data_IF_804924020329
#
_entry.id   IF_804924020329
#
_cell.length_a   1.000
_cell.length_b   1.000
_cell.length_c   1.000
_cell.angle_alpha   90.00
_cell.angle_beta   90.00
_cell.angle_gamma   90.00
#
_symmetry.space_group_name_H-M   'P 1'
#
loop_
_entity.id
_entity.type
_entity.pdbx_description
1 polymer ?
#
# COMPACT_ATOMS: atom_id res chain seq x y z
N UNK A 1 -48.62 -44.95 -62.91
CA UNK A 1 -49.96 -44.54 -62.89
C UNK A 1 -50.64 -44.91 -61.52
N UNK A 2 -51.09 -44.02 -60.74
CA UNK A 2 -52.85 -44.00 -59.68
C UNK A 2 -52.64 -44.97 -58.25
N UNK A 3 -52.48 -44.43 -57.32
CA UNK A 3 -53.59 -43.58 -56.83
C UNK A 3 -53.18 -42.72 -55.40
N UNK A 4 -53.10 -42.16 -55.28
CA UNK A 4 -53.66 -40.79 -53.92
C UNK A 4 -54.59 -41.55 -53.15
N UNK A 5 -54.87 -41.23 -51.87
CA UNK A 5 -55.69 -40.95 -51.06
C UNK A 5 -55.53 -40.61 -49.73
N UNK A 6 -56.04 -38.96 -49.75
CA UNK A 6 -55.63 -38.26 -48.20
C UNK A 6 -56.82 -38.79 -47.66
N UNK A 7 -56.62 -38.42 -46.06
CA UNK A 7 -57.22 -37.90 -44.82
C UNK A 7 -56.73 -37.93 -43.30
N UNK A 8 -56.59 -36.47 -43.23
CA UNK A 8 -56.90 -35.50 -41.56
C UNK A 8 -56.80 -36.62 -40.56
N UNK A 9 -55.18 -36.02 -39.88
CA UNK A 9 -56.38 -35.37 -38.43
C UNK A 9 -55.08 -34.68 -37.63
N UNK A 10 -54.84 -33.75 -36.61
CA UNK A 10 -54.27 -33.27 -35.61
C UNK A 10 -52.91 -32.92 -35.55
N UNK A 11 -52.65 -31.38 -35.31
CA UNK A 11 -51.76 -30.98 -34.25
C UNK A 11 -52.12 -31.63 -32.88
N UNK A 12 -50.76 -31.96 -32.69
CA UNK A 12 -50.21 -31.74 -31.08
C UNK A 12 -49.05 -31.26 -30.64
N UNK A 13 -49.21 -30.29 -30.01
CA UNK A 13 -48.18 -29.52 -29.11
C UNK A 13 -47.24 -30.58 -28.34
N UNK A 14 -46.22 -30.10 -27.75
CA UNK A 14 -45.73 -30.20 -26.82
C UNK A 14 -44.84 -31.09 -26.92
N UNK A 15 -43.32 -30.87 -26.54
CA UNK A 15 -42.25 -31.97 -26.11
C UNK A 15 -40.70 -31.56 -26.23
N UNK A 16 -40.72 -29.82 -26.22
CA UNK A 16 -39.69 -29.16 -25.75
C UNK A 16 -39.68 -29.54 -23.73
N UNK A 17 -38.75 -30.33 -23.48
CA UNK A 17 -38.38 -30.32 -21.70
C UNK A 17 -36.98 -31.23 -21.69
N UNK A 18 -35.70 -30.40 -21.52
CA UNK A 18 -34.90 -30.72 -20.53
C UNK A 18 -33.61 -30.21 -20.96
N UNK A 19 -33.91 -28.93 -20.69
CA UNK A 19 -33.15 -27.72 -20.25
C UNK A 19 -33.48 -27.09 -18.85
N UNK A 20 -32.31 -28.25 -18.25
CA UNK A 20 -32.37 -28.31 -16.68
C UNK A 20 -32.19 -27.03 -15.99
N UNK A 21 -32.90 -27.36 -14.76
CA UNK A 21 -32.47 -26.30 -13.54
C UNK A 21 -31.36 -24.60 -13.45
N UNK A 22 -30.14 -25.11 -13.92
CA UNK A 22 -28.87 -24.47 -13.59
C UNK A 22 -29.02 -23.34 -15.15
N UNK A 23 -30.21 -23.73 -16.21
CA UNK A 23 -29.69 -22.72 -17.26
C UNK A 23 -31.08 -21.77 -17.03
N UNK A 24 -31.84 -21.81 -16.28
CA UNK A 24 -32.70 -21.29 -16.02
C UNK A 24 -32.06 -19.83 -14.50
N UNK A 25 -31.46 -20.79 -13.72
CA UNK A 25 -30.55 -19.66 -12.93
C UNK A 25 -29.77 -19.11 -13.39
N UNK A 26 -28.88 -19.41 -13.88
CA UNK A 26 -28.02 -18.72 -14.89
C UNK A 26 -28.47 -17.09 -15.68
N UNK A 27 -29.53 -17.20 -16.32
CA UNK A 27 -30.15 -16.66 -16.79
C UNK A 27 -30.79 -15.52 -16.03
N UNK A 28 -31.22 -15.74 -14.63
CA UNK A 28 -32.08 -15.19 -13.57
C UNK A 28 -30.74 -14.11 -13.16
N UNK A 29 -29.70 -14.66 -12.66
CA UNK A 29 -28.70 -14.00 -12.53
C UNK A 29 -28.04 -12.64 -13.10
N UNK A 30 -27.78 -13.37 -14.57
CA UNK A 30 -27.83 -12.45 -15.49
C UNK A 30 -28.57 -11.40 -15.52
N UNK A 31 -29.99 -11.18 -15.64
CA UNK A 31 -30.62 -10.49 -15.49
C UNK A 31 -30.56 -9.58 -14.19
N UNK A 32 -30.54 -9.99 -12.98
CA UNK A 32 -30.31 -9.38 -11.95
C UNK A 32 -29.07 -8.42 -12.14
N UNK A 33 -27.72 -9.06 -12.71
CA UNK A 33 -26.85 -7.86 -12.83
C UNK A 33 -26.57 -6.93 -13.90
N UNK A 34 -27.72 -6.87 -14.75
CA UNK A 34 -27.69 -5.97 -15.35
C UNK A 34 -28.96 -5.43 -14.73
N UNK A 35 -29.82 -5.81 -14.68
CA UNK A 35 -30.21 -4.35 -13.43
C UNK A 35 -29.47 -3.53 -12.45
N UNK A 36 -28.82 -4.22 -11.62
CA UNK A 36 -28.12 -3.38 -10.57
C UNK A 36 -27.25 -2.51 -11.61
N UNK A 37 -26.06 -3.09 -12.80
CA UNK A 37 -25.82 -2.03 -13.63
C UNK A 37 -26.16 -0.64 -14.04
N UNK A 38 -27.65 -0.92 -14.86
CA UNK A 38 -28.32 -0.19 -15.28
C UNK A 38 -28.43 0.78 -13.81
N UNK A 39 -28.91 0.36 -12.69
CA UNK A 39 -29.06 1.21 -11.40
C UNK A 39 -27.77 1.83 -11.15
N UNK A 40 -26.49 1.55 -10.90
CA UNK A 40 -25.56 1.83 -10.66
C UNK A 40 -24.98 3.27 -11.34
N UNK A 41 -25.23 2.95 -12.81
CA UNK A 41 -25.29 3.71 -13.95
C UNK A 41 -25.73 5.52 -14.29
N UNK A 42 -27.23 5.19 -13.09
CA UNK A 42 -28.39 6.01 -12.72
C UNK A 42 -27.66 6.66 -11.52
N UNK A 43 -27.36 5.74 -10.89
CA UNK A 43 -26.47 6.44 -9.24
C UNK A 43 -25.57 5.82 -9.23
N UNK A 44 -24.74 6.33 -9.13
CA UNK A 44 -23.32 5.36 -8.84
C UNK A 44 -23.22 5.28 -7.48
N UNK A 45 -22.29 3.84 -7.45
CA UNK A 45 -21.95 3.43 -5.76
C UNK A 45 -21.42 4.61 -5.05
N UNK A 46 -22.22 4.97 -4.01
CA UNK A 46 -21.58 5.83 -3.21
C UNK A 46 -20.42 5.09 -1.38
N UNK A 47 -19.52 5.91 -1.33
CA UNK A 47 -18.79 5.66 -0.03
C UNK A 47 -19.66 5.55 0.96
N UNK A 48 -19.36 4.35 2.10
CA UNK A 48 -19.79 4.65 3.15
C UNK A 48 -18.96 5.49 4.39
N UNK A 49 -19.83 6.44 4.39
CA UNK A 49 -18.60 7.31 5.94
C UNK A 49 -19.05 7.38 7.05
N UNK A 50 -19.71 5.83 7.81
CA UNK A 50 -20.11 5.63 8.81
C UNK A 50 -18.96 5.71 9.74
N UNK A 51 -17.96 4.77 9.34
CA UNK A 51 -16.47 4.59 9.80
C UNK A 51 -15.12 5.69 9.12
N UNK A 52 -15.09 6.29 9.59
CA UNK A 52 -13.73 7.17 9.08
C UNK A 52 -12.82 6.34 9.47
N UNK A 53 -11.52 6.26 8.09
CA UNK A 53 -10.65 5.46 7.88
C UNK A 53 -10.98 4.09 7.52
N UNK A 54 -11.78 3.61 7.04
CA UNK A 54 -12.30 2.39 6.27
C UNK A 54 -13.12 2.65 5.33
N UNK A 55 -12.73 2.64 3.97
CA UNK A 55 -13.33 3.03 2.46
C UNK A 55 -14.50 2.14 2.34
N UNK A 56 -15.41 1.73 2.96
CA UNK A 56 -16.21 0.64 2.52
C UNK A 56 -17.55 1.27 1.82
N UNK A 57 -18.56 0.37 1.16
CA UNK A 57 -19.23 1.03 0.08
C UNK A 57 -20.51 0.55 0.41
N UNK A 58 -21.58 1.36 -0.14
CA UNK A 58 -22.68 0.91 0.64
C UNK A 58 -23.11 -0.08 -0.09
N UNK A 59 -24.07 -0.84 0.49
CA UNK A 59 -25.14 -1.66 -0.12
C UNK A 59 -26.00 -1.20 -0.03
N UNK A 60 -26.50 -2.33 -1.41
CA UNK A 60 -28.13 -1.93 -2.12
C UNK A 60 -28.70 -3.27 -2.48
N UNK A 61 -30.07 -2.95 -2.14
CA UNK A 61 -31.15 -3.74 -2.49
C UNK A 61 -31.60 -3.61 -4.13
N UNK A 62 -31.24 -4.81 -4.74
CA UNK A 62 -31.74 -4.73 -6.21
C UNK A 62 -32.70 -6.24 -6.00
N UNK A 63 -34.01 -5.76 -6.41
CA UNK A 63 -34.89 -7.03 -6.24
C UNK A 63 -34.74 -7.91 -5.37
N UNK A 64 -34.64 -9.54 -5.54
CA UNK A 64 -34.38 -9.95 -4.88
C UNK A 64 -32.79 -10.52 -4.01
N UNK A 65 -31.88 -9.71 -4.19
CA UNK A 65 -30.46 -9.47 -3.93
C UNK A 65 -30.01 -8.62 -3.05
N UNK A 66 -29.30 -8.34 -2.47
CA UNK A 66 -27.92 -7.19 -1.57
C UNK A 66 -27.29 -7.49 -2.42
N UNK A 67 -26.33 -6.34 -2.94
CA UNK A 67 -25.65 -5.81 -4.10
C UNK A 67 -24.44 -4.94 -3.24
N UNK A 68 -23.28 -5.85 -3.38
CA UNK A 68 -22.04 -5.04 -2.63
C UNK A 68 -20.94 -5.11 -4.05
N UNK A 69 -20.91 -3.49 -4.12
CA UNK A 69 -20.06 -2.83 -5.25
C UNK A 69 -18.80 -2.83 -4.60
N UNK A 70 -17.40 -3.15 -5.22
CA UNK A 70 -16.42 -3.38 -4.81
C UNK A 70 -15.66 -2.27 -5.84
N UNK A 71 -14.84 -0.99 -5.62
CA UNK A 71 -13.86 -0.79 -6.82
C UNK A 71 -12.39 -1.57 -6.98
N UNK A 72 -12.33 -1.89 -8.01
CA UNK A 72 -11.54 -2.58 -8.38
C UNK A 72 -10.35 -1.85 -9.54
N UNK A 73 -10.52 -0.96 -10.53
CA UNK A 73 -9.52 -0.66 -11.17
C UNK A 73 -9.81 1.10 -10.99
N UNK A 74 -9.69 1.88 -10.15
CA UNK A 74 -10.03 3.60 -10.77
C UNK A 74 -10.33 4.30 -11.78
N UNK A 75 -8.90 4.04 -11.94
CA UNK A 75 -8.52 4.89 -13.49
C UNK A 75 -9.55 4.09 -14.99
N UNK A 76 -10.55 3.53 -14.71
CA UNK A 76 -10.72 2.31 -15.92
C UNK A 76 -12.55 2.23 -15.51
N UNK A 77 -13.05 2.94 -14.49
CA UNK A 77 -14.29 2.71 -14.11
C UNK A 77 -14.93 0.95 -13.83
N UNK A 78 -14.08 -0.06 -13.57
CA UNK A 78 -13.81 -1.33 -13.18
C UNK A 78 -14.14 -1.56 -11.78
N UNK A 79 -15.51 -2.25 -11.30
CA UNK A 79 -16.21 -2.72 -10.16
C UNK A 79 -16.15 -3.76 -10.61
N UNK A 80 -16.12 -5.09 -9.21
CA UNK A 80 -16.98 -6.35 -9.08
C UNK A 80 -18.14 -5.97 -8.07
N UNK A 81 -19.26 -7.07 -8.81
CA UNK A 81 -20.35 -6.84 -7.83
C UNK A 81 -20.82 -8.39 -7.72
N UNK A 82 -20.76 -7.88 -6.06
CA UNK A 82 -21.04 -9.49 -5.01
C UNK A 82 -22.85 -9.10 -4.82
N UNK A 83 -23.04 -10.23 -5.42
CA UNK A 83 -24.37 -10.39 -5.30
C UNK A 83 -24.64 -11.30 -3.76
N UNK A 84 -25.81 -11.62 -3.41
CA UNK A 84 -25.98 -12.06 -1.91
C UNK A 84 -27.19 -11.97 -2.02
N UNK A 85 -28.10 -13.55 -2.79
CA UNK A 85 -29.56 -13.80 -2.52
C UNK A 85 -30.18 -13.47 -1.53
N UNK A 86 -31.56 -13.37 -1.33
CA UNK A 86 -32.20 -13.37 -0.03
C UNK A 86 -32.79 -14.13 0.29
N UNK A 87 -32.64 -15.87 -1.07
CA UNK A 87 -33.45 -17.15 -1.03
C UNK A 87 -31.84 -17.99 -0.58
N UNK A 88 -32.04 -18.87 -0.79
CA UNK A 88 -31.28 -20.21 -0.59
C UNK A 88 -30.13 -20.76 -1.41
N UNK A 89 -30.56 -19.47 -3.28
CA UNK A 89 -29.19 -19.43 -3.73
C UNK A 89 -27.92 -19.14 -3.74
N UNK A 90 -26.97 -19.64 -4.14
CA UNK A 90 -25.76 -19.36 -4.18
C UNK A 90 -25.39 -17.55 -4.62
N UNK A 91 -24.46 -17.07 -3.81
CA UNK A 91 -23.45 -15.62 -4.19
C UNK A 91 -22.76 -16.28 -4.93
N UNK A 92 -23.26 -15.52 -6.02
CA UNK A 92 -22.15 -14.91 -7.10
C UNK A 92 -21.70 -13.46 -7.42
N UNK A 93 -20.56 -13.63 -7.97
CA UNK A 93 -19.54 -12.68 -8.16
C UNK A 93 -19.02 -12.11 -9.60
N UNK A 94 -19.01 -10.76 -10.46
CA UNK A 94 -18.58 -10.36 -11.63
C UNK A 94 -17.47 -8.98 -11.49
N UNK A 95 -16.89 -9.35 -12.30
CA UNK A 95 -16.56 -7.54 -12.94
C UNK A 95 -17.60 -6.85 -13.99
N UNK A 96 -17.61 -5.76 -14.03
CA UNK A 96 -18.39 -4.79 -14.39
C UNK A 96 -17.30 -3.62 -15.29
N UNK A 97 -17.31 -3.09 -16.33
CA UNK A 97 -16.83 -1.64 -17.12
C UNK A 97 -18.57 -1.14 -16.46
N UNK A 98 -18.31 -0.58 -15.84
CA UNK A 98 -19.68 0.56 -15.31
C UNK A 98 -20.45 1.35 -16.12
N UNK A 99 -19.04 2.61 -16.80
CA UNK A 99 -19.45 3.07 -17.82
C UNK A 99 -19.55 2.86 -18.84
N UNK A 100 -19.51 1.67 -19.01
CA UNK A 100 -20.25 0.70 -20.58
C UNK A 100 -21.07 0.12 -20.33
N UNK A 101 -21.42 -0.23 -18.97
CA UNK A 101 -22.53 -1.05 -18.57
C UNK A 101 -22.32 -3.01 -19.49
N UNK A 102 -20.71 -2.89 -19.61
CA UNK A 102 -20.52 -4.48 -20.27
C UNK A 102 -20.00 -5.22 -18.99
N UNK A 103 -20.10 -6.42 -18.67
CA UNK A 103 -20.00 -7.44 -17.76
C UNK A 103 -18.49 -8.24 -18.34
N UNK A 104 -17.72 -8.29 -17.24
CA UNK A 104 -16.35 -8.49 -18.31
C UNK A 104 -15.90 -9.94 -17.57
N UNK A 105 -16.01 -10.52 -16.67
CA UNK A 105 -15.60 -11.90 -16.07
C UNK A 105 -16.83 -12.46 -16.38
N UNK A 106 -17.38 -14.11 -16.23
CA UNK A 106 -18.28 -14.68 -16.10
C UNK A 106 -18.76 -14.54 -14.90
N UNK A 107 -19.88 -14.99 -14.26
CA UNK A 107 -20.50 -15.15 -12.95
C UNK A 107 -20.42 -16.62 -12.31
N UNK A 108 -19.34 -15.78 -11.29
CA UNK A 108 -19.18 -17.06 -10.74
C UNK A 108 -19.12 -16.99 -9.38
N UNK A 109 -19.19 -18.23 -8.27
CA UNK A 109 -18.95 -18.25 -6.86
C UNK A 109 -17.58 -18.29 -6.32
N UNK A 110 -16.77 -17.60 -5.77
CA UNK A 110 -15.72 -17.19 -5.43
C UNK A 110 -14.78 -16.13 -5.10
N UNK A 111 -13.49 -15.77 -5.44
CA UNK A 111 -13.11 -14.30 -5.15
C UNK A 111 -12.20 -13.83 -6.57
N UNK A 112 -12.42 -12.38 -6.40
CA UNK A 112 -11.87 -11.52 -7.31
C UNK A 112 -10.30 -10.76 -6.60
N UNK A 113 -9.40 -10.45 -7.25
CA UNK A 113 -8.43 -9.51 -7.42
C UNK A 113 -8.11 -8.71 -8.94
N UNK A 114 -7.44 -7.37 -8.61
CA UNK A 114 -6.98 -6.95 -9.46
C UNK A 114 -5.43 -7.46 -9.32
N UNK A 115 -4.69 -7.53 -10.80
CA UNK A 115 -3.54 -8.06 -11.13
C UNK A 115 -2.85 -7.22 -11.62
N UNK A 116 -1.64 -7.36 -12.41
CA UNK A 116 -0.50 -6.26 -12.88
C UNK A 116 -1.20 -6.48 -14.57
N UNK A 117 -1.08 -5.80 -15.37
CA UNK A 117 -1.18 -5.12 -16.64
C UNK A 117 -2.79 -4.72 -16.91
N UNK A 118 -3.55 -4.67 -15.92
CA UNK A 118 -4.99 -4.15 -16.17
C UNK A 118 -5.46 -5.68 -16.51
N UNK A 119 -5.63 -6.92 -15.09
CA UNK A 119 -5.56 -7.90 -15.39
C UNK A 119 -6.48 -8.38 -14.09
N UNK A 120 -7.76 -9.42 -14.02
CA UNK A 120 -8.42 -9.70 -12.64
C UNK A 120 -7.85 -11.01 -12.61
N UNK A 121 -6.91 -11.14 -11.50
CA UNK A 121 -7.00 -12.35 -10.85
C UNK A 121 -8.54 -13.29 -10.15
N UNK A 122 -8.44 -14.54 -10.69
CA UNK A 122 -10.19 -15.08 -10.72
C UNK A 122 -9.94 -16.98 -9.89
N UNK A 123 -10.20 -16.73 -8.85
CA UNK A 123 -10.15 -18.04 -8.30
C UNK A 123 -11.90 -18.53 -8.22
N UNK A 124 -11.90 -19.58 -8.28
CA UNK A 124 -13.09 -20.53 -8.19
C UNK A 124 -12.89 -21.85 -7.64
N UNK A 125 -13.28 -22.69 -6.65
CA UNK A 125 -12.97 -24.03 -6.08
C UNK A 125 -11.96 -24.74 -6.83
N UNK A 126 -10.57 -24.06 -6.37
CA UNK A 126 -9.08 -24.03 -6.60
C UNK A 126 -8.54 -23.97 -8.01
N UNK A 127 -9.41 -23.36 -9.00
CA UNK A 127 -8.99 -23.13 -10.39
C UNK A 127 -8.39 -21.29 -9.93
N UNK A 128 -7.22 -21.07 -10.72
CA UNK A 128 -7.10 -19.58 -10.63
C UNK A 128 -6.55 -19.24 -12.43
N UNK A 129 -7.57 -18.24 -12.60
CA UNK A 129 -7.39 -18.03 -14.16
C UNK A 129 -7.28 -16.33 -14.12
N UNK A 130 -6.23 -15.95 -14.97
CA UNK A 130 -6.68 -14.29 -15.30
C UNK A 130 -7.36 -14.20 -16.36
N UNK A 131 -8.27 -12.74 -16.49
CA UNK A 131 -8.97 -12.28 -16.87
C UNK A 131 -8.49 -11.11 -17.62
N UNK A 132 -8.24 -10.87 -18.65
CA UNK A 132 -8.02 -9.64 -19.24
C UNK A 132 -9.84 -8.66 -19.39
N UNK A 133 -9.64 -7.21 -19.37
CA UNK A 133 -10.74 -6.61 -19.45
C UNK A 133 -11.50 -7.07 -21.01
N UNK A 134 -11.61 -7.75 -21.55
CA UNK A 134 -12.37 -8.02 -22.48
C UNK A 134 -12.92 -9.23 -22.16
N UNK A 135 -12.47 -10.00 -21.11
CA UNK A 135 -13.55 -10.74 -20.82
C UNK A 135 -12.90 -12.38 -21.47
N UNK A 136 -11.14 -12.50 -21.85
CA UNK A 136 -10.36 -13.55 -21.84
C UNK A 136 -9.76 -14.24 -20.88
N UNK A 137 -9.96 -15.56 -20.90
CA UNK A 137 -9.86 -16.22 -19.79
C UNK A 137 -8.62 -17.04 -20.17
N UNK A 138 -7.56 -17.25 -18.93
CA UNK A 138 -6.11 -17.71 -19.03
C UNK A 138 -5.53 -18.38 -17.93
N UNK A 139 -5.31 -19.70 -17.84
CA UNK A 139 -5.19 -20.49 -16.38
C UNK A 139 -4.32 -20.03 -16.50
N UNK A 140 -4.00 -19.84 -15.16
CA UNK A 140 -2.32 -19.91 -14.01
C UNK A 140 -2.24 -20.73 -12.71
N UNK A 141 -0.95 -21.52 -12.62
CA UNK A 141 -0.63 -21.69 -11.70
C UNK A 141 -0.47 -21.24 -10.56
N UNK A 142 -0.89 -22.21 -9.59
CA UNK A 142 -0.65 -21.73 -8.13
C UNK A 142 0.10 -22.92 -7.44
N UNK A 143 1.60 -22.98 -6.86
CA UNK A 143 2.47 -24.02 -6.22
C UNK A 143 1.38 -25.36 -5.49
N UNK A 144 1.06 -25.10 -5.01
CA UNK A 144 -0.13 -25.50 -4.31
C UNK A 144 -1.41 -25.19 -4.26
N UNK A 145 -1.97 -26.52 -3.62
CA UNK A 145 -3.31 -26.24 -3.06
C UNK A 145 -3.81 -25.72 -2.05
N UNK A 146 -4.98 -24.46 -2.48
CA UNK A 146 -4.70 -23.16 -1.49
C UNK A 146 -5.68 -22.74 -1.67
N UNK A 147 -6.03 -20.79 -1.33
CA UNK A 147 -6.87 -19.96 -1.83
C UNK A 147 -5.39 -18.80 -2.13
N UNK A 148 -5.66 -17.87 -2.73
CA UNK A 148 -5.43 -16.54 -2.46
C UNK A 148 -5.55 -15.56 -1.55
N UNK A 149 -4.38 -14.89 -0.91
CA UNK A 149 -5.29 -14.16 0.32
C UNK A 149 -5.20 -12.26 0.22
N UNK A 150 -4.36 -12.23 -0.55
CA UNK A 150 -4.06 -10.54 -1.33
C UNK A 150 -3.49 -10.95 -2.55
N UNK A 151 -3.72 -9.98 -3.30
CA UNK A 151 -2.48 -9.47 -4.45
C UNK A 151 -2.40 -7.69 -3.86
N UNK A 152 -1.58 -7.34 -4.16
CA UNK A 152 -1.10 -6.26 -4.19
C UNK A 152 -0.90 -5.50 -5.34
N UNK A 153 -1.07 -3.78 -5.57
CA UNK A 153 -1.29 -3.19 -6.51
C UNK A 153 -0.40 -3.28 -7.78
N UNK A 154 0.56 -3.77 -6.99
CA UNK A 154 1.76 -4.17 -8.44
C UNK A 154 1.54 -5.82 -9.06
N UNK A 155 0.49 -6.41 -8.38
CA UNK A 155 0.27 -7.99 -8.90
C UNK A 155 0.94 -9.03 -7.79
N UNK A 156 1.54 -8.39 -7.42
CA UNK A 156 2.54 -10.07 -6.50
C UNK A 156 0.87 -10.31 -5.33
N UNK A 157 1.12 -11.84 -5.23
CA UNK A 157 0.20 -12.68 -4.89
C UNK A 157 0.98 -13.17 -3.72
N UNK A 158 -0.13 -13.11 -2.79
CA UNK A 158 -0.04 -14.31 -1.51
C UNK A 158 -0.86 -15.14 -1.85
N UNK A 159 -0.06 -16.58 -1.38
CA UNK A 159 -1.26 -17.91 -1.41
C UNK A 159 -0.61 -18.21 -0.05
N UNK A 160 -1.94 -18.90 0.59
CA UNK A 160 -2.17 -20.16 1.73
C UNK A 160 -2.53 -21.36 1.33
N UNK A 161 -1.73 -22.17 2.25
CA UNK A 161 -1.81 -23.49 1.59
C UNK A 161 -1.77 -24.59 3.52
N UNK A 162 -2.76 -25.33 3.51
CA UNK A 162 -2.91 -25.85 4.51
C UNK A 162 -1.64 -26.90 4.23
N UNK A 163 -1.18 -27.12 5.44
CA UNK A 163 0.22 -27.99 5.90
C UNK A 163 0.20 -29.12 7.31
N UNK A 164 0.05 -30.15 6.97
CA UNK A 164 -0.10 -31.22 8.06
C UNK A 164 1.34 -31.59 8.66
N UNK A 165 1.27 -30.98 9.72
CA UNK A 165 2.61 -31.91 10.40
C UNK A 165 2.05 -32.58 12.38
N UNK A 166 3.43 -33.33 12.52
CA UNK A 166 3.29 -32.93 14.07
C UNK A 166 4.01 -32.23 14.89
N UNK A 167 3.09 -31.34 16.05
CA UNK A 167 3.73 -30.03 16.55
C UNK A 167 3.94 -30.96 18.35
N UNK A 168 4.56 -30.42 18.24
CA UNK A 168 5.28 -30.46 20.48
C UNK A 168 3.43 -29.49 21.01
N UNK A 169 3.38 -30.30 22.30
CA UNK A 169 2.76 -29.38 23.28
C UNK A 169 2.96 -30.02 24.59
N UNK A 170 2.47 -29.62 25.52
CA UNK A 170 3.17 -29.64 26.92
C UNK A 170 3.13 -31.10 27.32
N UNK A 171 2.08 -32.06 26.95
CA UNK A 171 2.31 -33.49 26.97
C UNK A 171 2.57 -33.85 26.02
N UNK A 172 3.15 -33.98 25.22
CA UNK A 172 4.03 -34.59 23.79
C UNK A 172 4.04 -33.98 22.60
N UNK A 173 3.08 -34.57 21.96
CA UNK A 173 2.75 -34.36 20.26
C UNK A 173 1.62 -34.36 19.90
N UNK A 174 0.97 -33.57 18.99
CA UNK A 174 0.11 -34.24 18.33
C UNK A 174 -0.35 -33.72 16.91
N UNK A 175 -0.77 -34.18 15.73
CA UNK A 175 -0.98 -33.74 14.57
C UNK A 175 -1.54 -32.80 14.70
N UNK A 176 -1.53 -31.62 14.02
CA UNK A 176 -1.81 -30.54 13.62
C UNK A 176 -1.55 -30.07 12.04
N UNK A 177 -2.70 -29.23 11.57
CA UNK A 177 -2.70 -28.69 10.28
C UNK A 177 -2.81 -27.15 10.25
N UNK A 178 -1.54 -26.64 10.41
CA UNK A 178 -1.46 -25.21 10.38
C UNK A 178 -1.54 -24.18 8.60
N UNK A 179 -1.24 -23.66 8.12
CA UNK A 179 -1.10 -22.84 6.89
C UNK A 179 0.32 -22.44 6.80
N UNK A 180 0.88 -22.84 5.87
CA UNK A 180 1.91 -22.03 5.25
C UNK A 180 1.44 -21.09 4.14
N UNK A 181 3.17 -20.05 3.74
CA UNK A 181 2.38 -18.85 2.22
C UNK A 181 3.04 -19.57 1.36
N UNK A 182 2.74 -19.02 0.25
CA UNK A 182 3.67 -18.85 -0.85
C UNK A 182 3.45 -17.49 -1.43
N UNK A 183 4.79 -16.38 -1.97
CA UNK A 183 4.90 -15.20 -2.50
C UNK A 183 4.87 -15.46 -3.63
N UNK A 184 4.49 -15.01 -4.74
CA UNK A 184 4.59 -14.98 -6.14
C UNK A 184 4.57 -13.29 -6.75
N UNK A 185 5.51 -13.51 -7.46
CA UNK A 185 5.73 -12.32 -8.64
C UNK A 185 4.21 -11.81 -9.17
N UNK A 186 4.39 -10.58 -9.87
CA UNK A 186 3.28 -10.52 -10.99
C UNK A 186 2.96 -11.71 -11.95
N UNK A 187 3.78 -11.88 -12.67
CA UNK A 187 4.16 -13.11 -13.71
C UNK A 187 3.93 -14.77 -12.84
N UNK A 188 3.33 -15.06 -11.31
CA UNK A 188 3.17 -16.16 -10.93
C UNK A 188 4.47 -16.82 -10.65
N UNK A 189 5.74 -16.75 -11.00
CA UNK A 189 6.93 -16.72 -10.44
C UNK A 189 6.61 -17.40 -8.83
N UNK A 190 7.50 -18.15 -8.41
CA UNK A 190 7.31 -18.38 -6.96
C UNK A 190 8.87 -17.91 -6.60
N UNK A 191 8.34 -16.55 -5.48
CA UNK A 191 9.63 -15.98 -5.28
C UNK A 191 9.94 -16.59 -4.10
N UNK A 192 9.04 -16.94 -2.82
CA UNK A 192 9.43 -17.33 -1.80
C UNK A 192 8.36 -18.74 -1.54
N UNK A 193 8.47 -19.75 -1.14
CA UNK A 193 7.61 -20.40 -0.65
C UNK A 193 8.07 -20.58 0.93
N UNK A 194 7.14 -21.48 1.37
CA UNK A 194 7.07 -22.18 2.63
C UNK A 194 7.18 -20.73 3.78
N UNK A 195 6.58 -20.01 3.65
CA UNK A 195 6.54 -19.29 4.75
C UNK A 195 5.76 -19.59 5.60
N UNK A 196 6.17 -19.22 6.81
CA UNK A 196 6.07 -19.96 8.07
C UNK A 196 4.57 -18.93 8.72
N UNK A 197 4.97 -17.43 8.37
CA UNK A 197 4.22 -15.94 8.78
C UNK A 197 4.44 -15.51 8.15
N UNK A 198 3.87 -14.06 7.55
CA UNK A 198 4.23 -12.75 6.86
C UNK A 198 4.00 -11.87 7.91
N UNK A 199 4.54 -10.63 7.79
CA UNK A 199 3.76 -9.55 8.30
C UNK A 199 2.86 -9.01 7.53
N UNK A 200 1.53 -8.56 8.70
CA UNK A 200 0.59 -7.55 8.17
C UNK A 200 0.10 -6.93 8.98
N UNK A 201 0.08 -5.98 8.86
CA UNK A 201 -0.36 -5.01 9.64
C UNK A 201 -1.87 -4.87 9.90
N UNK A 202 -2.71 -4.98 9.19
CA UNK A 202 -4.12 -5.22 9.36
C UNK A 202 -4.85 -6.71 9.14
N UNK A 203 -4.53 -7.13 10.38
CA UNK A 203 -5.37 -8.61 10.59
C UNK A 203 -6.65 -8.55 10.68
N UNK A 204 -6.93 -7.41 10.39
CA UNK A 204 -8.65 -6.86 10.68
C UNK A 204 -8.65 -5.79 10.01
N UNK A 205 -8.02 -5.35 9.08
CA UNK A 205 -8.34 -4.65 7.93
C UNK A 205 -8.67 -4.81 6.50
N UNK A 206 -10.22 -4.59 6.57
CA UNK A 206 -11.09 -5.31 5.18
C UNK A 206 -11.14 -4.43 4.12
N UNK A 207 -9.85 -3.73 3.98
CA UNK A 207 -9.90 -2.93 2.51
C UNK A 207 -9.30 -3.62 1.61
N UNK A 208 -9.82 -3.56 0.62
CA UNK A 208 -9.38 -4.22 -0.68
C UNK A 208 -8.39 -4.02 -1.28
N UNK A 209 -7.23 -3.17 -0.41
CA UNK A 209 -6.00 -2.56 -0.57
C UNK A 209 -5.47 -3.53 0.45
N UNK A 210 -4.58 -4.84 -0.10
CA UNK A 210 -3.90 -6.01 1.31
C UNK A 210 -2.40 -5.15 0.59
N UNK A 211 -1.86 -4.36 0.91
CA UNK A 211 -0.56 -4.23 1.13
C UNK A 211 0.62 -4.96 1.47
N UNK A 212 0.90 -5.87 0.68
CA UNK A 212 2.20 -6.92 0.59
C UNK A 212 3.64 -6.37 1.04
N UNK A 213 4.11 -5.41 0.23
CA UNK A 213 5.51 -4.76 0.46
C UNK A 213 4.99 -3.35 0.70
N UNK A 214 5.85 -3.45 2.31
CA UNK A 214 5.84 -1.75 2.41
C UNK A 214 6.89 -1.02 2.23
N UNK A 215 7.23 -0.32 1.48
CA UNK A 215 8.46 0.03 0.53
C UNK A 215 9.32 -0.57 -0.28
N UNK A 216 8.64 -1.09 -1.23
CA UNK A 216 9.50 -2.19 -1.82
C UNK A 216 9.98 -3.93 -1.69
N UNK A 217 9.41 -3.55 0.39
CA UNK A 217 10.04 -4.86 1.33
C UNK A 217 8.54 -5.43 1.55
N UNK A 218 8.59 -6.91 1.65
CA UNK A 218 8.44 -7.64 2.84
C UNK A 218 8.72 -8.34 3.27
N UNK A 219 8.06 -8.35 4.94
CA UNK A 219 8.74 -8.74 6.36
C UNK A 219 7.99 -10.26 5.95
N UNK A 220 8.81 -11.60 6.21
CA UNK A 220 8.69 -12.81 6.34
C UNK A 220 9.36 -13.55 7.46
N UNK A 221 8.65 -14.74 8.19
CA UNK A 221 9.18 -15.68 8.41
C UNK A 221 9.45 -17.23 7.69
N UNK A 222 10.15 -18.00 7.92
CA UNK A 222 10.47 -19.04 6.45
C UNK A 222 11.92 -19.78 7.56
N UNK A 223 11.39 -21.27 7.67
CA UNK A 223 12.41 -22.24 7.79
C UNK A 223 11.93 -23.21 9.89
N UNK A 224 10.89 -22.99 9.62
CA UNK A 224 10.48 -23.14 11.33
C UNK A 224 10.71 -24.79 11.73
N UNK A 225 11.87 -25.18 12.67
CA UNK A 225 11.92 -26.22 12.66
C UNK A 225 11.33 -27.15 14.33
N UNK A 226 10.84 -25.91 15.00
CA UNK A 226 10.00 -26.59 16.10
C UNK A 226 8.64 -25.56 15.70
N UNK A 227 7.59 -26.03 16.25
CA UNK A 227 5.72 -26.01 16.30
C UNK A 227 5.44 -26.25 17.17
N UNK A 228 5.27 -25.41 18.35
CA UNK A 228 4.46 -25.62 19.67
C UNK A 228 2.93 -25.24 19.62
N UNK A 229 2.15 -25.71 20.25
CA UNK A 229 0.99 -25.79 20.56
C UNK A 229 0.43 -26.03 21.64
N UNK A 230 0.20 -25.06 22.79
CA UNK A 230 0.47 -25.46 24.17
C UNK A 230 -1.17 -26.17 24.45
N UNK A 231 -1.39 -26.74 25.83
CA UNK A 231 -2.33 -27.33 26.22
C UNK A 231 -3.32 -26.72 26.36
N UNK A 232 -4.37 -26.92 25.88
CA UNK A 232 -5.94 -25.78 26.36
C UNK A 232 -6.10 -24.74 26.12
N UNK A 233 -7.67 -23.95 26.24
CA UNK A 233 -8.32 -23.02 26.11
C UNK A 233 -9.10 -23.22 24.40
N UNK A 234 -9.91 -22.36 24.32
CA UNK A 234 -10.77 -22.41 23.34
C UNK A 234 -10.31 -22.28 21.76
N UNK A 235 -8.93 -21.66 21.51
CA UNK A 235 -8.08 -21.02 20.86
C UNK A 235 -6.50 -20.73 21.32
N UNK A 236 -6.03 -21.90 21.23
CA UNK A 236 -4.29 -21.84 21.26
C UNK A 236 -3.69 -21.53 20.00
N UNK A 237 -2.77 -20.64 20.50
CA UNK A 237 -2.11 -19.69 19.43
C UNK A 237 -0.69 -20.78 19.19
N UNK A 238 -0.54 -21.25 17.87
CA UNK A 238 0.72 -21.77 17.28
C UNK A 238 1.99 -21.07 17.57
N UNK A 239 2.99 -21.08 18.59
CA UNK A 239 4.55 -20.89 18.52
C UNK A 239 5.45 -21.20 17.20
N UNK A 240 6.29 -20.94 16.93
CA UNK A 240 7.68 -21.56 15.87
C UNK A 240 8.70 -20.55 16.38
N UNK A 241 10.01 -21.14 15.81
CA UNK A 241 11.17 -20.72 16.01
C UNK A 241 11.91 -19.70 15.06
N UNK A 242 10.53 -19.86 13.61
CA UNK A 242 11.46 -19.09 12.70
C UNK A 242 11.72 -17.38 12.95
N UNK A 243 12.43 -16.73 12.85
CA UNK A 243 13.15 -15.35 12.57
C UNK A 243 12.33 -15.01 11.04
N UNK A 244 11.83 -13.58 11.09
CA UNK A 244 11.73 -12.86 10.28
C UNK A 244 13.19 -12.22 9.32
N UNK A 245 12.91 -12.23 8.14
CA UNK A 245 14.01 -11.61 7.22
C UNK A 245 13.24 -10.91 6.16
N UNK A 246 13.64 -10.37 5.58
CA UNK A 246 13.17 -8.90 4.44
C UNK A 246 13.17 -9.54 3.03
N UNK A 247 12.29 -9.52 2.03
CA UNK A 247 12.35 -10.01 0.46
C UNK A 247 12.37 -8.90 0.19
N UNK A 248 13.00 -8.35 -1.20
CA UNK A 248 12.98 -7.41 -2.23
C UNK A 248 11.80 -8.02 -2.91
N UNK A 249 10.96 -6.91 -4.34
CA UNK A 249 10.01 -7.69 -5.06
C UNK A 249 10.79 -8.08 -6.19
N UNK A 250 12.18 -8.28 -6.22
CA UNK A 250 12.77 -9.27 -6.94
C UNK A 250 12.93 -10.88 -6.56
N UNK A 251 12.69 -11.41 -4.97
CA UNK A 251 12.40 -12.15 -4.55
C UNK A 251 13.96 -12.12 -3.50
N UNK A 252 14.67 -11.00 -3.95
CA UNK A 252 16.21 -11.56 -2.96
C UNK A 252 15.93 -10.49 -1.71
N UNK A 253 16.61 -11.67 -0.93
CA UNK A 253 16.75 -11.36 0.51
C UNK A 253 17.60 -10.33 0.66
N UNK A 254 17.00 -8.90 1.45
CA UNK A 254 17.98 -8.22 1.39
C UNK A 254 18.66 -7.46 2.57
N UNK A 255 18.68 -8.48 4.07
CA UNK A 255 19.36 -8.00 4.76
C UNK A 255 19.87 -10.33 5.32
N UNK A 256 21.07 -10.16 5.95
CA UNK A 256 21.81 -11.47 6.35
C UNK A 256 21.06 -11.36 7.31
N UNK A 257 20.53 -10.39 7.78
CA UNK A 257 20.53 -10.58 9.97
C UNK A 257 18.33 -11.57 9.36
N UNK A 258 18.94 -11.78 10.77
CA UNK A 258 17.21 -12.27 11.20
C UNK A 258 16.36 -11.99 12.60
N UNK A 259 15.39 -11.66 12.27
CA UNK A 259 14.64 -10.49 13.58
C UNK A 259 13.67 -11.65 14.36
N UNK A 260 13.42 -11.13 15.92
CA UNK A 260 12.81 -12.26 16.47
C UNK A 260 11.39 -11.49 16.45
N UNK A 261 11.00 -9.80 16.27
CA UNK A 261 10.16 -9.06 15.63
C UNK A 261 10.19 -8.03 14.81
N UNK A 262 9.54 -7.39 14.00
CA UNK A 262 9.66 -6.60 13.10
C UNK A 262 8.35 -5.51 13.19
N UNK A 263 8.69 -4.59 12.84
CA UNK A 263 7.42 -3.72 13.17
C UNK A 263 7.66 -2.09 11.45
N UNK A 264 6.71 -2.24 11.01
CA UNK A 264 6.76 -0.92 10.16
C UNK A 264 6.19 0.35 10.24
N UNK A 265 6.52 1.85 10.88
CA UNK A 265 6.25 2.52 11.17
C UNK A 265 6.49 3.49 10.63
N UNK A 266 5.89 4.89 10.16
CA UNK A 266 6.29 5.96 9.64
C UNK A 266 6.87 5.82 8.65
N UNK A 267 6.89 4.75 7.69
CA UNK A 267 7.68 4.21 6.56
C UNK A 267 8.68 4.12 6.41
N UNK A 268 9.41 2.77 7.81
CA UNK A 268 10.64 2.73 8.13
C UNK A 268 10.49 0.83 8.69
N UNK A 269 11.39 0.25 8.57
CA UNK A 269 11.04 -0.89 9.33
C UNK A 269 12.04 -1.08 10.51
N UNK A 270 11.15 -2.00 11.48
CA UNK A 270 12.15 -1.83 12.26
C UNK A 270 11.97 -3.14 13.01
N UNK A 271 13.51 -4.18 13.15
CA UNK A 271 14.03 -5.32 13.39
C UNK A 271 14.28 -5.20 14.91
N UNK A 272 14.15 -6.27 15.95
CA UNK A 272 14.60 -6.49 17.10
C UNK A 272 15.33 -7.54 17.07
N UNK A 273 16.55 -7.54 17.63
CA UNK A 273 17.53 -8.17 18.23
C UNK A 273 17.29 -8.73 19.96
N UNK A 274 16.50 -9.61 20.29
CA UNK A 274 16.48 -9.64 22.14
C UNK A 274 15.26 -8.46 22.08
N UNK A 275 16.13 -7.70 22.87
CA UNK A 275 15.48 -6.84 23.41
C UNK A 275 15.91 -5.04 22.47
N UNK A 276 17.10 -5.58 21.80
CA UNK A 276 17.50 -4.04 21.14
C UNK A 276 17.05 -3.93 19.85
N UNK A 277 16.24 -2.81 19.02
CA UNK A 277 15.75 -2.57 18.32
C UNK A 277 16.65 -1.73 17.25
N UNK A 278 16.40 -2.37 15.50
CA UNK A 278 17.54 -1.83 14.59
C UNK A 278 16.67 -1.58 13.60
N UNK A 279 17.03 0.02 13.15
CA UNK A 279 15.89 0.24 12.15
C UNK A 279 16.62 -0.02 10.57
N UNK A 280 16.16 -0.71 10.24
CA UNK A 280 16.62 -1.38 8.39
C UNK A 280 16.67 -0.07 7.51
N UNK A 281 17.73 0.45 7.14
CA UNK A 281 17.83 1.17 5.69
C UNK A 281 17.10 0.30 4.53
N UNK A 282 17.10 0.98 3.44
CA UNK A 282 16.21 0.48 2.30
C UNK A 282 17.13 -0.35 1.37
N UNK A 283 18.73 -0.51 1.80
CA UNK A 283 19.34 -1.62 1.33
C UNK A 283 19.41 -3.04 2.54
N UNK A 284 18.53 -3.02 3.59
CA UNK A 284 18.77 -3.79 4.34
C UNK A 284 20.19 -3.85 5.10
N UNK A 285 20.53 -2.92 5.78
CA UNK A 285 21.72 -2.45 6.40
C UNK A 285 21.11 -2.14 7.53
N UNK A 286 21.67 -2.42 9.11
CA UNK A 286 21.14 -2.34 10.06
C UNK A 286 21.92 -1.28 10.65
N UNK A 287 20.77 -0.25 11.33
CA UNK A 287 21.62 1.10 11.99
C UNK A 287 20.61 0.64 13.72
N UNK A 288 21.79 0.38 14.48
CA UNK A 288 21.30 0.32 16.27
C UNK A 288 20.56 2.03 16.31
N UNK A 289 19.45 1.71 16.73
CA UNK A 289 18.64 3.04 16.98
C UNK A 289 18.52 2.83 18.33
N UNK A 290 18.82 4.45 19.30
CA UNK A 290 18.61 4.03 20.88
C UNK A 290 16.79 4.12 20.74
N UNK A 291 16.08 3.62 22.10
CA UNK A 291 15.30 3.84 22.40
C UNK A 291 15.00 5.30 22.31
N UNK A 292 13.77 5.69 22.39
CA UNK A 292 13.19 7.01 22.56
C UNK A 292 13.23 8.04 20.94
N UNK A 293 13.28 7.47 19.88
CA UNK A 293 13.16 8.13 18.54
C UNK A 293 11.77 8.82 18.33
N UNK A 294 11.21 8.58 18.92
CA UNK A 294 9.78 9.49 19.16
C UNK A 294 9.63 10.31 20.70
N UNK A 295 11.39 10.57 20.57
CA UNK A 295 10.95 11.81 22.40
C UNK A 295 11.94 12.89 21.43
N UNK A 296 11.73 14.41 21.16
CA UNK A 296 12.81 15.09 20.88
C UNK A 296 13.84 14.71 21.93
N UNK A 297 15.17 15.46 20.89
CA UNK A 297 15.96 15.43 21.65
C UNK A 297 15.76 16.70 23.45
N UNK A 298 16.56 17.21 24.13
CA UNK A 298 16.23 18.03 25.07
C UNK A 298 17.09 19.16 24.36
N UNK A 299 17.52 19.13 23.37
CA UNK A 299 17.90 20.66 23.03
C UNK A 299 16.54 21.13 22.01
N UNK A 300 15.89 20.60 21.68
CA UNK A 300 14.95 20.72 20.36
C UNK A 300 13.36 20.52 21.23
N UNK A 301 13.34 20.03 22.65
CA UNK A 301 11.67 20.02 23.50
C UNK A 301 10.75 20.99 23.00
N UNK A 302 11.34 22.24 23.67
CA UNK A 302 10.64 23.51 23.43
C UNK A 302 10.39 24.02 21.99
N UNK A 303 11.13 23.75 21.19
CA UNK A 303 10.92 24.73 19.83
C UNK A 303 10.05 23.65 19.17
N UNK A 304 9.87 22.28 19.52
CA UNK A 304 9.16 20.88 18.82
C UNK A 304 7.67 20.93 19.41
N UNK A 305 7.62 21.84 20.76
CA UNK A 305 6.22 21.69 21.40
C UNK A 305 5.65 23.10 20.69
N UNK A 306 6.54 24.16 20.37
CA UNK A 306 5.66 25.16 19.96
C UNK A 306 5.75 25.59 18.29
N UNK A 307 6.61 24.27 18.06
CA UNK A 307 5.79 24.07 16.47
C UNK A 307 4.69 23.44 16.86
N UNK A 308 4.60 22.42 17.21
CA UNK A 308 2.98 21.57 17.02
C UNK A 308 1.97 22.34 17.56
N UNK A 309 2.37 24.06 18.48
CA UNK A 309 1.19 24.54 18.79
C UNK A 309 0.71 25.25 17.89
N UNK A 310 1.77 25.41 16.54
CA UNK A 310 1.68 26.30 15.45
C UNK A 310 0.95 25.74 14.49
N UNK A 311 0.81 24.35 14.45
CA UNK A 311 0.55 23.55 13.27
C UNK A 311 1.51 23.01 12.33
N UNK A 312 2.63 22.67 12.58
CA UNK A 312 3.81 21.94 12.49
C UNK A 312 4.11 20.64 12.54
N UNK A 313 3.44 19.53 11.69
CA UNK A 313 3.44 18.56 12.59
C UNK A 313 3.61 17.62 11.32
N UNK A 314 4.68 16.42 11.79
CA UNK A 314 4.66 15.33 10.67
C UNK A 314 3.41 14.24 10.64
N UNK A 315 3.59 13.47 11.87
CA UNK A 315 2.51 12.52 12.25
C UNK A 315 2.02 11.95 13.78
N UNK A 316 1.15 11.69 14.43
CA UNK A 316 1.28 11.81 15.45
C UNK A 316 2.13 11.01 16.38
N UNK A 317 2.45 9.83 15.68
CA UNK A 317 3.88 9.24 16.25
C UNK A 317 5.20 10.00 15.73
N UNK A 318 5.50 11.15 15.72
CA UNK A 318 6.47 11.67 15.21
C UNK A 318 7.90 11.27 15.49
N UNK A 319 8.82 10.26 14.26
CA UNK A 319 9.89 9.92 14.94
C UNK A 319 11.18 11.06 14.70
N UNK A 320 11.12 12.25 15.82
CA UNK A 320 11.60 13.40 15.88
C UNK A 320 13.29 12.90 15.52
N UNK A 321 14.02 11.68 16.08
CA UNK A 321 15.21 11.70 16.10
C UNK A 321 16.49 11.23 14.78
N UNK A 322 14.81 10.04 13.78
CA UNK A 322 15.32 9.89 12.71
C UNK A 322 15.53 10.67 11.35
N UNK A 323 16.00 10.31 10.80
CA UNK A 323 16.30 11.10 9.55
C UNK A 323 14.98 11.48 8.78
N UNK A 324 15.06 12.57 7.96
CA UNK A 324 13.48 13.03 7.67
C UNK A 324 13.62 12.65 6.13
N UNK A 325 12.40 11.94 5.62
CA UNK A 325 11.91 11.36 3.92
C UNK A 325 11.67 12.87 3.70
N UNK A 326 12.04 12.59 2.26
CA UNK A 326 12.07 13.34 0.93
C UNK A 326 10.33 14.37 1.28
N UNK A 327 9.21 13.15 1.30
CA UNK A 327 7.71 13.60 1.61
C UNK A 327 7.76 14.34 2.76
N UNK A 328 8.07 13.29 3.72
CA UNK A 328 7.62 14.26 5.08
C UNK A 328 8.44 15.51 5.22
N UNK A 329 9.47 15.86 4.76
CA UNK A 329 10.45 17.35 4.30
C UNK A 329 8.99 18.16 3.19
N UNK A 330 8.39 17.80 2.19
CA UNK A 330 7.16 18.39 1.68
C UNK A 330 6.49 18.46 2.51
N UNK A 331 5.81 17.68 3.61
CA UNK A 331 4.71 17.93 4.31
C UNK A 331 4.58 19.11 5.19
N UNK A 332 5.81 19.15 5.73
CA UNK A 332 6.44 20.40 6.56
C UNK A 332 6.45 21.77 5.65
N UNK A 333 7.16 21.51 4.50
CA UNK A 333 6.85 22.55 3.53
C UNK A 333 6.04 23.29 3.78
N UNK A 334 5.17 22.79 2.80
CA UNK A 334 3.83 22.72 2.44
C UNK A 334 2.89 23.27 3.70
N UNK A 335 2.95 22.93 5.01
CA UNK A 335 2.22 23.52 6.06
C UNK A 335 3.10 24.82 6.48
N UNK A 336 4.59 25.06 6.40
CA UNK A 336 5.30 26.22 5.96
C UNK A 336 4.83 27.68 5.41
N UNK A 337 4.33 27.20 4.32
CA UNK A 337 3.38 27.55 2.90
C UNK A 337 2.04 28.14 3.39
N UNK A 338 1.46 27.33 4.06
CA UNK A 338 0.09 27.40 4.68
C UNK A 338 -0.27 28.64 5.79
N UNK A 339 1.35 28.20 6.98
CA UNK A 339 1.47 29.38 7.67
C UNK A 339 1.59 30.84 7.22
N UNK A 340 2.99 30.97 6.14
CA UNK A 340 3.18 32.17 6.23
C UNK A 340 2.58 32.80 4.97
N UNK A 341 1.95 32.30 4.15
CA UNK A 341 1.33 32.66 2.78
C UNK A 341 0.00 31.63 2.54
N UNK A 342 -1.23 31.49 2.92
CA UNK A 342 -2.25 30.55 2.71
C UNK A 342 -2.66 30.75 0.99
N UNK A 343 -2.55 32.05 0.66
CA UNK A 343 -3.16 32.42 -0.65
C UNK A 343 -2.31 32.37 -2.11
N UNK A 344 -0.98 31.50 -1.70
CA UNK A 344 -0.03 30.97 -2.66
C UNK A 344 -0.79 30.44 -3.90
N UNK A 345 -0.25 31.34 -4.88
CA UNK A 345 -0.80 31.00 -6.22
C UNK A 345 0.19 29.79 -6.71
N UNK A 346 -0.80 28.92 -6.44
CA UNK A 346 -0.48 27.12 -7.39
C UNK A 346 -0.76 26.89 -8.54
N UNK A 347 0.22 26.92 -8.92
CA UNK A 347 0.44 26.12 -10.93
C UNK A 347 -0.25 25.08 -10.83
N UNK A 348 -1.03 24.64 -12.47
CA UNK A 348 -1.73 23.36 -12.89
C UNK A 348 -0.72 22.05 -11.99
N UNK A 349 -1.06 21.26 -11.18
CA UNK A 349 -0.67 19.75 -10.91
C UNK A 349 -0.37 19.09 -11.76
N UNK A 350 0.65 18.65 -12.11
CA UNK A 350 1.62 17.68 -13.10
C UNK A 350 1.74 16.88 -11.99
N UNK A 351 1.84 15.44 -12.65
CA UNK A 351 2.49 14.27 -12.46
C UNK A 351 3.85 14.51 -12.81
N UNK A 352 4.28 14.38 -12.12
CA UNK A 352 6.07 14.95 -12.86
C UNK A 352 6.82 13.37 -12.26
N UNK A 353 6.17 12.71 -11.68
CA UNK A 353 7.00 11.33 -10.82
C UNK A 353 6.38 10.12 -10.98
N UNK A 354 7.10 9.53 -11.43
CA UNK A 354 6.64 7.71 -11.78
C UNK A 354 6.15 6.99 -10.66
N UNK A 355 6.90 7.43 -9.52
CA UNK A 355 7.17 6.78 -8.01
C UNK A 355 6.51 7.06 -6.77
N UNK A 356 5.81 8.35 -7.33
CA UNK A 356 4.84 9.21 -6.29
C UNK A 356 4.01 10.29 -6.66
N UNK A 357 2.68 10.33 -6.30
CA UNK A 357 1.54 10.74 -6.96
C UNK A 357 0.79 11.86 -5.47
N UNK A 358 1.65 11.54 -4.24
CA UNK A 358 0.49 12.61 -3.12
C UNK A 358 0.69 13.86 -3.71
N UNK A 359 -0.64 14.69 -3.51
CA UNK A 359 -0.88 16.35 -3.97
C UNK A 359 0.27 16.88 -3.18
N UNK A 360 0.53 16.60 -1.94
CA UNK A 360 1.31 17.81 -1.50
C UNK A 360 2.60 17.58 -1.84
N UNK A 361 3.66 16.45 -2.71
CA UNK A 361 4.52 16.42 -3.48
C UNK A 361 4.52 16.74 -4.89
N UNK A 362 2.97 17.05 -5.08
CA UNK A 362 2.99 17.78 -6.50
C UNK A 362 2.95 19.29 -6.57
N UNK A 363 2.32 19.26 -5.36
CA UNK A 363 2.31 21.23 -4.88
C UNK A 363 3.57 21.82 -4.64
N UNK A 364 4.53 21.40 -3.81
CA UNK A 364 6.06 21.60 -3.54
C UNK A 364 6.87 21.10 -4.89
N UNK A 365 6.91 20.45 -5.58
CA UNK A 365 7.40 20.55 -6.65
C UNK A 365 6.62 21.00 -7.35
N UNK A 366 5.29 21.51 -7.89
CA UNK A 366 4.93 22.83 -8.59
C UNK A 366 5.42 24.15 -8.01
N UNK A 367 5.53 24.12 -7.44
CA UNK A 367 6.42 25.68 -7.09
C UNK A 367 7.67 25.72 -6.91
N UNK A 368 8.68 25.03 -7.58
CA UNK A 368 10.05 24.68 -7.86
C UNK A 368 10.77 24.21 -6.38
N UNK A 369 10.35 23.74 -5.53
CA UNK A 369 11.10 23.65 -4.03
C UNK A 369 11.64 22.38 -4.31
N UNK A 370 11.16 21.34 -4.99
CA UNK A 370 11.61 20.27 -4.85
C UNK A 370 12.05 19.63 -6.59
N UNK A 371 12.51 18.72 -6.82
CA UNK A 371 12.95 17.84 -8.14
C UNK A 371 12.97 16.72 -7.94
N UNK A 372 12.67 16.08 -8.63
CA UNK A 372 12.65 14.36 -8.78
C UNK A 372 14.43 14.65 -9.34
N UNK A 373 14.59 13.03 -10.25
CA UNK A 373 15.90 12.35 -10.35
C UNK A 373 15.84 12.35 -12.08
N UNK A 374 16.91 12.14 -12.76
CA UNK A 374 16.70 11.98 -14.13
C UNK A 374 15.90 10.44 -14.37
N UNK A 375 15.69 9.57 -13.84
CA UNK A 375 14.79 8.26 -14.11
C UNK A 375 13.79 8.49 -13.80
N UNK A 376 13.18 9.79 -13.40
CA UNK A 376 11.57 10.09 -13.57
C UNK A 376 11.46 9.85 -12.28
N UNK A 377 11.87 9.27 -11.42
CA UNK A 377 11.54 9.03 -10.03
C UNK A 377 11.57 10.44 -8.64
N UNK A 378 10.70 10.57 -7.67
CA UNK A 378 11.11 11.40 -7.01
C UNK A 378 11.59 10.36 -5.15
N UNK A 379 11.59 9.45 -5.34
CA UNK A 379 11.88 8.47 -4.15
C UNK A 379 11.03 9.09 -2.46
N UNK A 380 10.28 9.06 -2.66
CA UNK A 380 9.35 9.98 -1.24
C UNK A 380 10.18 8.91 0.13
N UNK A 381 10.61 8.15 0.28
CA UNK A 381 10.88 7.36 1.39
C UNK A 381 12.66 7.50 1.45
N UNK A 382 12.94 8.04 1.20
CA UNK A 382 14.77 8.62 0.52
C UNK A 382 15.28 9.75 1.53
N UNK A 383 16.06 9.21 2.75
CA UNK A 383 16.71 10.08 3.56
C UNK A 383 17.05 11.62 3.17
N UNK A 384 16.69 12.47 3.25
CA UNK A 384 17.71 13.69 3.34
C UNK A 384 19.01 13.64 4.20
N UNK A 385 20.53 14.25 2.99
CA UNK A 385 21.07 14.65 3.88
C UNK A 385 21.37 16.47 4.44
N UNK A 386 21.62 16.83 4.81
CA UNK A 386 22.18 18.24 5.42
C UNK A 386 22.37 19.13 4.49
N UNK A 387 22.52 18.79 3.21
CA UNK A 387 23.48 19.58 2.17
C UNK A 387 22.17 19.74 1.32
N UNK A 388 21.10 18.82 1.14
CA UNK A 388 20.13 18.81 0.51
C UNK A 388 18.94 19.20 1.05
N UNK A 389 18.83 19.42 2.29
CA UNK A 389 17.87 19.69 3.22
C UNK A 389 18.23 21.77 2.80
N UNK A 390 19.83 21.76 3.03
CA UNK A 390 19.76 23.10 2.62
C UNK A 390 19.33 23.88 1.48
N UNK A 391 19.52 23.05 0.18
CA UNK A 391 18.95 23.72 -0.87
C UNK A 391 17.67 23.94 -1.21
N UNK A 392 16.76 22.21 0.12
CA UNK A 392 15.18 22.48 -0.64
C UNK A 392 14.67 23.70 0.17
N UNK A 393 15.20 24.07 1.58
CA UNK A 393 15.07 25.39 2.05
C UNK A 393 15.33 26.97 1.54
N UNK A 394 16.65 26.72 0.76
CA UNK A 394 16.57 27.84 0.02
C UNK A 394 15.80 28.21 -1.48
N UNK A 395 15.38 27.40 -1.70
CA UNK A 395 14.29 27.13 -2.68
C UNK A 395 12.70 27.60 -2.20
N UNK A 396 12.60 27.28 -1.24
CA UNK A 396 11.43 27.22 0.23
C UNK A 396 11.22 29.09 0.14
N UNK A 397 12.77 29.46 0.87
CA UNK A 397 12.77 30.80 0.79
C UNK A 397 12.15 31.53 0.22
N UNK A 398 13.04 31.30 -1.25
CA UNK A 398 12.76 32.39 -2.12
C UNK A 398 11.30 32.32 -2.85
N UNK A 399 10.60 31.22 -2.48
CA UNK A 399 9.36 31.35 -2.96
C UNK A 399 8.63 32.11 -2.38
N UNK A 400 8.68 32.16 -0.80
CA UNK A 400 8.26 33.10 0.47
C UNK A 400 8.53 34.41 0.63
N UNK A 401 9.88 34.33 0.19
CA UNK A 401 10.66 35.90 0.64
C UNK A 401 11.22 36.40 -0.42
N UNK A 402 11.65 36.00 -1.29
CA UNK A 402 12.58 36.56 -2.73
C UNK A 402 13.72 35.39 -2.52
N UNK A 403 15.01 35.86 -3.42
CA UNK A 403 16.30 35.28 -3.34
C UNK A 403 17.04 35.96 -2.34
N UNK A 404 17.75 35.17 -1.93
CA UNK A 404 18.85 35.65 -0.82
C UNK A 404 20.17 35.72 -1.72
N UNK A 405 21.15 37.27 -1.73
CA UNK A 405 21.90 37.34 -2.03
C UNK A 405 23.21 37.07 -0.71
N UNK A 406 23.46 35.11 -1.61
CA UNK A 406 24.30 34.92 -0.45
C UNK A 406 25.58 35.79 -0.38
N UNK A 407 25.90 35.86 1.40
CA UNK A 407 27.40 35.98 1.46
C UNK A 407 28.18 34.69 2.19
N UNK A 408 29.48 34.14 1.52
CA UNK A 408 29.92 33.21 1.64
C UNK A 408 30.52 33.21 3.49
N UNK A 409 30.03 32.71 4.57
CA UNK A 409 30.21 32.17 5.58
C UNK A 409 30.98 31.18 5.72
N UNK A 410 31.73 30.46 5.57
CA UNK A 410 32.28 29.39 5.59
C UNK A 410 32.45 28.74 7.03
N UNK A 411 32.19 27.22 6.80
CA UNK A 411 32.81 26.70 7.62
C UNK A 411 33.81 25.91 7.72
N UNK A 412 34.21 25.27 8.57
CA UNK A 412 36.09 24.39 8.41
C UNK A 412 35.79 22.96 7.65
N UNK A 413 34.31 22.63 7.78
CA UNK A 413 34.27 21.23 6.40
C UNK A 413 33.69 21.99 5.40
N UNK A 414 33.68 23.17 4.55
CA UNK A 414 33.31 23.68 3.46
C UNK A 414 33.58 23.03 2.70
N UNK A 415 34.96 22.49 2.01
CA UNK A 415 35.46 21.18 1.43
C UNK A 415 34.65 19.83 1.13
N UNK A 416 34.19 19.89 2.15
CA UNK A 416 33.26 17.98 1.76
C UNK A 416 31.45 18.98 1.86
N UNK A 417 31.14 20.26 1.30
CA UNK A 417 30.02 20.59 0.85
C UNK A 417 29.97 20.63 -0.59
N UNK A 418 29.01 19.69 -1.50
CA UNK A 418 28.77 19.58 -2.77
C UNK A 418 28.81 21.01 -3.16
N UNK A 419 29.30 21.29 -4.54
CA UNK A 419 29.00 22.67 -4.90
C UNK A 419 27.99 23.42 -5.59
N UNK A 420 26.98 22.03 -5.81
CA UNK A 420 25.56 22.71 -6.37
C UNK A 420 24.87 22.95 -4.72
N UNK A 421 25.43 22.79 -3.76
CA UNK A 421 24.69 22.96 -1.92
C UNK A 421 25.14 24.50 -1.41
N UNK A 422 26.48 25.05 -2.00
CA UNK A 422 27.56 25.89 -1.11
C UNK A 422 26.43 27.06 -1.23
N UNK A 423 25.96 27.73 -2.14
CA UNK A 423 24.87 28.63 -2.20
C UNK A 423 23.69 28.96 -1.26
N UNK A 424 23.68 27.62 -1.19
CA UNK A 424 22.02 27.14 -0.40
C UNK A 424 22.46 27.13 1.30
N UNK A 425 23.64 26.78 1.71
CA UNK A 425 24.38 26.34 3.04
C UNK A 425 24.90 27.87 3.04
N UNK A 426 25.10 29.00 2.46
CA UNK A 426 25.65 30.17 2.96
C UNK A 426 24.31 31.01 3.18
N UNK A 427 23.56 31.36 2.32
CA UNK A 427 22.40 31.59 2.63
C UNK A 427 21.27 30.94 3.47
N UNK A 428 21.29 29.76 3.77
CA UNK A 428 20.54 29.65 4.68
C UNK A 428 21.20 29.53 6.22
N UNK A 429 22.54 29.33 6.47
CA UNK A 429 23.52 30.57 7.19
C UNK A 429 22.90 31.36 7.19
N UNK A 430 23.06 32.75 6.59
CA UNK A 430 23.04 34.09 6.76
C UNK A 430 21.41 34.23 7.21
N UNK A 431 20.61 33.54 6.89
CA UNK A 431 19.29 34.14 7.63
C UNK A 431 19.39 33.87 9.12
N UNK A 432 19.23 32.43 9.61
CA UNK A 432 19.60 32.03 10.56
C UNK A 432 18.65 30.99 10.92
N UNK A 433 18.09 30.33 9.70
CA UNK A 433 17.26 29.35 9.24
C UNK A 433 18.16 28.15 9.49
N UNK A 434 19.19 28.07 9.03
CA UNK A 434 19.95 26.20 9.36
C UNK A 434 21.19 26.63 9.65
N UNK A 435 21.82 26.44 10.90
CA UNK A 435 22.85 26.64 11.18
C UNK A 435 24.01 25.24 11.05
N UNK A 436 24.97 25.59 11.80
CA UNK A 436 26.01 24.23 11.81
C UNK A 436 25.51 23.18 12.88
N UNK A 437 26.17 22.37 13.68
CA UNK A 437 26.37 21.17 14.09
C UNK A 437 27.22 21.82 15.38
N UNK A 438 27.94 22.76 15.47
CA UNK A 438 29.25 23.06 16.44
C UNK A 438 30.05 23.05 15.99
N UNK A 439 31.40 24.03 16.53
CA UNK A 439 32.87 23.34 15.99
C UNK A 439 33.16 24.21 14.93
N UNK A 440 32.11 24.52 14.55
CA UNK A 440 32.11 25.89 13.33
C UNK A 440 31.95 24.70 12.21
N UNK A 441 30.99 23.51 12.18
CA UNK A 441 30.87 22.44 11.28
C UNK A 441 29.77 22.32 10.83
N UNK A 442 29.54 22.23 9.14
CA UNK A 442 28.36 22.32 8.92
C UNK A 442 27.83 20.21 8.89
N UNK A 443 28.66 19.56 8.89
CA UNK A 443 28.32 18.18 8.07
C UNK A 443 27.56 17.95 7.18
N UNK A 444 28.01 17.97 5.79
CA UNK A 444 26.96 18.54 4.72
C UNK A 444 26.28 16.33 4.37
N UNK A 445 27.33 15.38 4.86
CA UNK A 445 26.67 14.66 4.12
C UNK A 445 26.27 13.73 4.80
N UNK A 446 25.80 14.35 6.74
CA UNK A 446 24.99 13.66 7.22
C UNK A 446 24.05 13.79 7.13
N UNK A 447 22.81 12.69 7.88
CA UNK A 447 21.17 12.81 7.45
C UNK A 447 20.32 13.92 8.24
N UNK A 448 19.38 14.65 7.70
CA UNK A 448 18.88 15.75 8.34
C UNK A 448 17.60 14.67 9.45
N UNK A 449 17.54 15.27 10.77
CA UNK A 449 16.53 14.85 11.23
C UNK A 449 15.06 15.17 11.20
N UNK A 450 13.99 14.52 11.75
CA UNK A 450 12.91 15.17 11.64
C UNK A 450 13.06 16.64 12.68
N UNK A 451 13.57 16.45 13.83
CA UNK A 451 13.46 17.71 14.68
C UNK A 451 14.45 19.05 13.99
N UNK A 452 15.57 18.89 13.65
CA UNK A 452 16.14 19.59 12.87
C UNK A 452 15.59 20.20 11.77
N UNK A 453 13.94 19.75 10.97
CA UNK A 453 13.31 19.93 9.82
C UNK A 453 12.33 20.41 10.49
N UNK A 454 11.45 20.14 11.18
CA UNK A 454 10.87 21.01 12.03
C UNK A 454 11.20 22.53 12.78
N UNK A 455 12.26 22.34 13.40
CA UNK A 455 12.83 23.39 13.95
C UNK A 455 13.29 24.48 12.65
N UNK A 456 13.63 24.11 11.43
CA UNK A 456 14.35 25.42 10.65
C UNK A 456 12.98 25.21 9.77
N UNK A 457 11.49 24.47 10.10
CA UNK A 457 10.53 25.12 9.43
C UNK A 457 9.89 26.40 10.34
N UNK A 458 9.92 25.80 11.49
CA UNK A 458 9.04 27.33 12.20
C UNK A 458 10.05 28.54 12.40
N UNK A 459 11.69 28.51 12.23
CA UNK A 459 12.29 29.87 11.79
C UNK A 459 12.32 29.89 10.66
N UNK A 460 11.44 29.22 9.80
CA UNK A 460 10.98 30.02 8.46
C UNK A 460 9.86 31.04 8.69
N UNK A 461 8.69 30.39 9.59
CA UNK A 461 7.50 31.17 9.66
C UNK A 461 7.64 32.35 10.27
N UNK A 462 8.41 32.28 11.60
CA UNK A 462 8.84 33.49 12.36
C UNK A 462 9.86 34.69 11.80
N UNK A 463 10.53 34.55 9.99
CA UNK A 463 10.74 35.55 9.37
C UNK A 463 9.79 36.57 8.79
N UNK A 464 8.21 35.86 8.91
CA UNK A 464 7.02 36.52 8.18
C UNK A 464 6.82 37.92 9.01
#
# INVERSE_FOLDING_TARGET
MKKRMVLLSALVLCGCMLIGAGAADAASQTQLTRQAITHFQQSPPEEDTSYPGYPTWKTWQIDSCEVFPCRLIEEKDIWELIFTPSDDRSRWICAVDLSAGKIITPLFNGSMWKAANNQLLLETGGRYQLCDLNGSLTDVSIPHTGHVLAVDDQGYVLCQYPVPRTVRTDSGTMPYTFHQYTLLGPDFTVLQDGIDQYYNVGQYDYSCDSELFYNGLVAVRVGATDWYLPDGGPWPRLYFNSKYMFIDRSGKTVSSSRYDEVSHENDRWFGCHGTTEYLLDSNGNEREQANYCYVPSTWAENIVEQAEKDGLRLSYHTPYRLNIHRDEFCKLAWQTIQTVNPNINLPELAQPFSDCDEDIVRQIAALGIVTGYEDGTFQPTRELSRQEAAVILQRLYTVLYGKIEASPTLYADNGSIGVWAKDSVYAMRQTGIMQGVGANRFDPKNGYTCEQSIITMLRMTQKA
#
